data_IF_579078095070
#
_entry.id   IF_579078095070
#
_cell.length_a   1.000
_cell.length_b   1.000
_cell.length_c   1.000
_cell.angle_alpha   90.00
_cell.angle_beta   90.00
_cell.angle_gamma   90.00
#
_symmetry.space_group_name_H-M   'P 1'
#
loop_
_entity.id
_entity.type
_entity.pdbx_description
1 polymer ?
#
# COMPACT_ATOMS: atom_id res chain seq x y z
N UNK A 1 23.04 -4.29 6.62
CA UNK A 1 21.38 -3.94 6.87
C UNK A 1 21.29 -2.91 6.98
N UNK A 2 20.59 -1.61 5.63
CA UNK A 2 20.77 -0.27 5.59
C UNK A 2 20.04 0.58 6.56
N UNK A 3 20.26 1.12 7.21
CA UNK A 3 19.51 1.98 8.42
C UNK A 3 18.44 2.84 7.95
N UNK A 4 18.78 3.35 6.48
CA UNK A 4 17.23 4.19 6.39
C UNK A 4 15.90 3.46 5.66
N UNK A 5 16.20 2.15 5.79
CA UNK A 5 14.28 1.70 5.08
C UNK A 5 13.53 1.67 6.28
N UNK A 6 13.94 2.00 7.69
CA UNK A 6 13.36 1.81 8.91
C UNK A 6 12.63 3.19 9.01
N UNK A 7 13.42 4.15 8.54
CA UNK A 7 12.62 5.82 8.56
C UNK A 7 11.55 5.84 7.87
N UNK A 8 11.11 5.19 6.77
CA UNK A 8 9.60 5.59 5.81
C UNK A 8 8.47 4.45 6.05
N UNK A 9 8.91 3.22 7.28
CA UNK A 9 7.77 2.47 7.26
C UNK A 9 7.93 3.09 8.77
N UNK A 10 8.78 3.72 9.82
CA UNK A 10 8.60 4.28 10.99
C UNK A 10 7.44 5.41 11.08
N UNK A 11 7.81 5.92 9.72
CA UNK A 11 7.01 7.20 9.24
C UNK A 11 5.26 6.93 9.41
N UNK A 12 4.64 5.83 9.13
CA UNK A 12 3.50 5.39 8.92
C UNK A 12 3.18 4.34 10.49
N UNK A 13 4.41 3.75 10.67
CA UNK A 13 4.09 3.00 11.69
C UNK A 13 5.07 3.07 12.75
N UNK A 14 5.97 4.47 12.98
CA UNK A 14 6.94 4.85 13.78
C UNK A 14 6.43 5.45 14.98
N UNK A 15 5.11 5.31 15.12
CA UNK A 15 4.27 5.51 16.54
C UNK A 15 4.54 4.66 17.09
N UNK A 16 4.51 3.47 16.88
CA UNK A 16 4.76 1.66 17.22
C UNK A 16 6.24 1.38 17.86
N UNK A 17 6.57 1.57 18.61
CA UNK A 17 7.63 1.63 19.12
C UNK A 17 7.68 0.09 19.36
N UNK A 18 9.43 -0.49 19.23
CA UNK A 18 9.85 -1.87 19.68
C UNK A 18 8.76 -1.94 21.16
N UNK A 19 8.58 -1.07 22.08
CA UNK A 19 8.02 -1.22 23.61
C UNK A 19 6.36 -1.53 23.13
N UNK A 20 5.91 -1.07 22.15
CA UNK A 20 4.10 -0.87 21.68
C UNK A 20 4.04 -2.69 21.37
N UNK A 21 5.29 -3.12 20.23
CA UNK A 21 5.28 -4.37 19.60
C UNK A 21 5.31 -5.52 20.86
N UNK A 22 5.99 -5.07 21.82
CA UNK A 22 6.44 -5.91 22.69
C UNK A 22 5.33 -6.71 23.86
N UNK A 23 4.69 -4.86 24.26
CA UNK A 23 3.07 -4.88 25.00
C UNK A 23 1.97 -5.68 23.86
N UNK A 24 1.92 -5.66 23.07
CA UNK A 24 1.18 -5.86 22.55
C UNK A 24 1.01 -7.42 22.22
N UNK A 25 2.39 -7.98 22.04
CA UNK A 25 2.39 -9.43 21.92
C UNK A 25 2.34 -9.74 23.50
N UNK A 26 2.67 -9.20 24.76
CA UNK A 26 2.20 -9.75 25.80
C UNK A 26 0.95 -9.82 25.85
N UNK A 27 -0.02 -8.69 25.47
CA UNK A 27 -1.02 -8.83 25.75
C UNK A 27 -1.81 -10.01 24.90
N UNK A 28 -1.84 -10.61 23.69
CA UNK A 28 -2.36 -11.44 23.40
C UNK A 28 -1.96 -12.54 23.59
N UNK A 29 -0.88 -13.05 24.49
CA UNK A 29 -0.26 -14.24 24.34
C UNK A 29 -0.90 -14.24 26.39
N UNK A 30 -0.70 -13.31 26.89
CA UNK A 30 -1.41 -13.43 28.44
C UNK A 30 -2.79 -13.45 28.35
N UNK A 31 -3.68 -12.88 28.02
CA UNK A 31 -5.03 -13.05 27.70
C UNK A 31 -5.60 -14.03 27.69
N UNK A 32 -5.65 -14.73 26.15
CA UNK A 32 -6.43 -16.18 26.17
C UNK A 32 -5.74 -17.44 27.27
N UNK A 33 -4.39 -17.46 27.92
CA UNK A 33 -4.17 -17.93 28.80
C UNK A 33 -4.75 -17.77 29.91
N UNK A 34 -4.94 -16.43 30.54
CA UNK A 34 -5.71 -16.27 31.78
C UNK A 34 -6.99 -16.70 31.53
N UNK A 35 -7.79 -17.01 30.70
CA UNK A 35 -9.35 -16.91 29.93
C UNK A 35 -9.07 -18.61 30.28
N UNK A 36 -8.37 -19.20 29.63
CA UNK A 36 -8.31 -20.51 29.62
C UNK A 36 -7.93 -21.64 31.08
N UNK A 37 -7.14 -20.43 32.21
CA UNK A 37 -6.65 -20.84 33.35
C UNK A 37 -7.68 -20.51 33.88
N UNK A 38 -8.96 -19.47 34.15
CA UNK A 38 -9.73 -19.11 35.09
C UNK A 38 -11.07 -20.23 34.76
N UNK A 39 -11.16 -21.15 33.42
CA UNK A 39 -12.02 -21.57 33.04
C UNK A 39 -11.49 -23.49 33.53
N UNK A 40 -10.10 -23.25 33.58
CA UNK A 40 -9.27 -24.75 34.59
C UNK A 40 -9.60 -24.87 35.63
N UNK A 41 -9.21 -23.45 36.82
CA UNK A 41 -9.90 -23.05 37.86
C UNK A 41 -11.28 -23.51 38.41
N UNK A 42 -12.31 -23.22 37.42
CA UNK A 42 -13.44 -23.40 37.70
C UNK A 42 -13.90 -24.79 37.15
N UNK A 43 -13.36 -26.17 36.46
CA UNK A 43 -13.36 -26.98 36.53
C UNK A 43 -12.61 -28.04 37.14
N UNK A 44 -11.47 -27.55 37.89
CA UNK A 44 -10.47 -28.56 38.91
C UNK A 44 -10.25 -28.03 40.13
N UNK A 45 -10.71 -26.98 40.02
CA UNK A 45 -10.82 -26.10 41.60
C UNK A 45 -9.85 -26.30 42.43
N UNK A 46 -8.57 -25.63 41.80
CA UNK A 46 -7.20 -25.46 42.39
C UNK A 46 -6.58 -24.44 42.66
N UNK A 47 -6.48 -24.01 43.97
CA UNK A 47 -5.89 -22.45 44.38
C UNK A 47 -4.62 -22.17 43.38
N UNK A 48 -3.89 -23.11 42.99
CA UNK A 48 -2.58 -22.46 42.50
C UNK A 48 -3.31 -21.87 40.97
N UNK A 49 -4.33 -22.36 40.33
CA UNK A 49 -4.85 -22.16 39.09
C UNK A 49 -5.44 -20.76 39.23
N UNK A 50 -6.02 -20.39 40.34
CA UNK A 50 -6.75 -19.00 40.74
C UNK A 50 -5.91 -18.01 40.73
N UNK A 51 -4.85 -17.97 41.84
CA UNK A 51 -3.44 -17.41 41.55
C UNK A 51 -3.07 -17.11 40.37
N UNK A 52 -2.41 -18.10 39.64
CA UNK A 52 -2.06 -17.82 38.34
C UNK A 52 -3.25 -16.86 37.50
N UNK A 53 -4.27 -17.18 37.37
CA UNK A 53 -5.50 -16.92 36.85
C UNK A 53 -5.24 -14.92 36.96
N UNK A 54 -5.79 -15.12 38.24
CA UNK A 54 -5.69 -13.76 38.40
C UNK A 54 -4.28 -13.12 38.50
N UNK A 55 -2.91 -13.03 38.39
CA UNK A 55 -1.84 -12.54 37.62
C UNK A 55 -1.70 -12.12 36.28
N UNK A 56 -2.59 -13.35 35.63
CA UNK A 56 -2.44 -12.90 33.79
C UNK A 56 -3.83 -11.88 33.61
N UNK A 57 -4.57 -11.80 34.56
CA UNK A 57 -5.77 -11.48 34.58
C UNK A 57 -5.31 -9.67 34.97
N UNK A 58 -3.96 -9.57 35.47
CA UNK A 58 -3.71 -8.52 36.24
C UNK A 58 -2.50 -7.90 35.33
N UNK A 59 -1.72 -8.68 34.26
CA UNK A 59 -0.77 -8.15 32.93
C UNK A 59 -1.74 -8.19 32.03
N UNK A 60 -2.84 -8.66 31.70
CA UNK A 60 -3.68 -8.21 30.53
C UNK A 60 -4.41 -6.92 30.78
N UNK A 61 -5.06 -6.64 32.09
CA UNK A 61 -5.34 -5.13 32.43
C UNK A 61 -4.19 -4.07 32.17
N UNK A 62 -2.99 -4.44 32.62
CA UNK A 62 -1.94 -3.18 32.45
C UNK A 62 -1.50 -3.20 31.16
N UNK A 63 -1.67 -4.23 30.25
CA UNK A 63 -1.39 -4.23 28.90
C UNK A 63 -2.25 -3.55 28.17
N UNK A 64 -3.75 -3.93 28.45
CA UNK A 64 -4.63 -3.48 27.58
C UNK A 64 -4.45 -1.29 27.99
N UNK A 65 -4.08 -1.33 29.23
CA UNK A 65 -4.27 -0.14 29.63
C UNK A 65 -2.87 0.83 28.79
N UNK A 66 -2.21 0.42 28.69
CA UNK A 66 -0.63 0.94 28.17
C UNK A 66 -1.45 1.13 26.81
N UNK A 67 -2.04 0.07 26.00
CA UNK A 67 -2.02 -0.31 24.25
C UNK A 67 -4.02 0.75 24.45
N UNK A 68 -4.58 1.12 25.05
CA UNK A 68 -5.40 1.96 25.09
C UNK A 68 -4.74 3.52 25.22
N UNK A 69 -4.09 3.55 26.49
CA UNK A 69 -3.48 4.70 26.09
C UNK A 69 -2.96 5.32 24.75
N UNK A 70 -1.92 4.28 24.24
CA UNK A 70 -0.90 4.64 22.83
C UNK A 70 -1.88 5.35 21.82
N UNK A 71 -3.31 4.02 22.09
CA UNK A 71 -4.15 4.47 20.72
C UNK A 71 -4.69 5.70 20.95
N UNK A 72 -5.04 6.24 22.31
CA UNK A 72 -5.59 7.63 22.63
C UNK A 72 -4.58 8.64 22.09
N UNK A 73 -3.18 8.61 22.30
CA UNK A 73 -2.23 9.42 22.15
C UNK A 73 -1.99 9.25 20.23
N UNK A 74 -1.91 8.13 19.51
CA UNK A 74 -1.83 7.68 18.43
C UNK A 74 -3.55 9.09 17.76
N UNK A 75 -4.30 8.22 18.43
CA UNK A 75 -5.75 9.34 17.83
C UNK A 75 -5.54 10.68 17.80
N UNK A 76 -5.06 11.12 18.81
CA UNK A 76 -4.59 12.93 19.17
C UNK A 76 -3.58 13.33 17.89
N UNK A 77 -2.86 12.13 18.11
CA UNK A 77 -1.45 13.08 17.14
C UNK A 77 -1.42 12.91 15.45
N UNK A 78 -2.81 12.02 15.15
CA UNK A 78 -3.30 12.17 13.87
C UNK A 78 -5.06 12.46 13.87
N UNK A 79 -5.87 13.14 14.19
CA UNK A 79 -6.49 14.29 14.70
C UNK A 79 -6.00 15.42 15.19
N UNK A 80 -5.16 15.79 15.21
CA UNK A 80 -4.52 17.17 15.86
C UNK A 80 -3.71 17.55 14.47
N UNK A 81 -3.56 16.82 13.45
CA UNK A 81 -2.96 16.79 11.95
C UNK A 81 -3.92 17.18 11.11
N UNK A 82 -4.46 18.53 10.47
CA UNK A 82 -4.95 18.59 9.77
C UNK A 82 -4.32 18.39 8.35
N UNK A 83 -4.86 16.84 8.31
CA UNK A 83 -4.00 16.41 6.41
C UNK A 83 -5.14 16.76 5.79
N UNK A 84 -4.83 17.75 4.77
CA UNK A 84 -5.81 17.84 3.35
C UNK A 84 -5.60 17.03 2.16
N UNK A 85 -6.84 15.90 2.05
CA UNK A 85 -7.13 15.41 1.02
C UNK A 85 -7.24 15.97 -0.13
N UNK A 86 -6.93 16.62 -1.06
CA UNK A 86 -7.23 17.71 -2.37
C UNK A 86 -6.97 16.13 -3.54
N UNK A 87 -8.94 16.09 -4.07
CA UNK A 87 -9.20 15.68 -5.16
C UNK A 87 -7.51 16.44 -6.35
N UNK A 88 -6.77 15.46 -6.38
CA UNK A 88 -5.81 16.42 -7.75
C UNK A 88 -6.47 16.45 -9.32
N UNK A 89 -5.77 17.25 -10.05
CA UNK A 89 -5.95 17.37 -11.09
C UNK A 89 -3.89 16.99 -12.29
N UNK A 90 -4.15 15.15 -12.76
CA UNK A 90 -2.95 14.98 -12.79
C UNK A 90 -2.50 16.01 -14.18
N UNK A 91 -2.66 16.87 -14.46
CA UNK A 91 -2.49 17.94 -15.74
C UNK A 91 -0.70 17.38 -15.79
N UNK A 92 0.02 17.45 -14.85
CA UNK A 92 1.42 17.66 -14.99
C UNK A 92 2.16 16.33 -14.83
N UNK A 93 1.18 15.40 -14.55
CA UNK A 93 1.61 13.85 -14.69
C UNK A 93 2.58 13.28 -15.78
N UNK A 94 3.85 12.84 -15.82
CA UNK A 94 4.37 12.53 -17.32
C UNK A 94 5.00 11.03 -16.60
N UNK A 95 5.08 10.19 -15.69
CA UNK A 95 5.27 9.00 -15.17
C UNK A 95 4.15 8.36 -14.02
N UNK A 96 3.50 7.03 -14.64
CA UNK A 96 2.78 6.11 -13.80
C UNK A 96 3.64 5.09 -13.25
N UNK A 97 3.52 5.05 -12.29
CA UNK A 97 4.12 3.50 -11.53
C UNK A 97 3.00 2.65 -10.85
N UNK A 98 3.17 1.43 -11.05
CA UNK A 98 2.00 0.69 -10.83
C UNK A 98 2.20 -0.67 -10.74
N UNK A 99 1.52 -1.80 -9.88
CA UNK A 99 1.65 -2.82 -9.88
C UNK A 99 1.19 -3.67 -11.38
N UNK A 100 1.57 -4.71 -11.35
CA UNK A 100 1.33 -5.48 -12.01
C UNK A 100 0.48 -6.85 -11.82
N UNK A 101 -1.11 -7.19 -12.14
CA UNK A 101 -1.81 -8.04 -11.53
C UNK A 101 -1.85 -8.94 -12.64
N UNK A 102 -1.91 -10.57 -12.46
CA UNK A 102 -2.20 -11.65 -12.77
C UNK A 102 -3.56 -11.67 -13.88
N UNK A 103 -2.97 -11.79 -15.32
CA UNK A 103 -3.64 -12.25 -16.25
C UNK A 103 -4.36 -13.68 -16.82
N UNK A 104 -5.59 -13.87 -17.33
CA UNK A 104 -5.70 -14.97 -17.83
C UNK A 104 -5.25 -14.81 -19.20
N UNK A 105 -5.16 -16.06 -19.91
CA UNK A 105 -4.57 -16.24 -21.18
C UNK A 105 -5.76 -15.70 -21.74
N UNK A 106 -6.99 -16.06 -21.72
CA UNK A 106 -8.73 -15.52 -22.23
C UNK A 106 -8.27 -14.41 -22.17
N UNK A 107 -8.28 -13.75 -21.36
CA UNK A 107 -8.75 -12.10 -21.39
C UNK A 107 -7.15 -11.40 -22.13
N UNK A 108 -6.32 -11.99 -22.45
CA UNK A 108 -5.38 -11.10 -23.39
C UNK A 108 -5.85 -11.34 -24.89
N UNK A 109 -6.53 -13.11 -25.28
CA UNK A 109 -6.57 -12.88 -26.78
C UNK A 109 -8.11 -11.63 -27.20
N UNK A 110 -8.87 -11.84 -26.17
CA UNK A 110 -9.87 -10.97 -26.47
C UNK A 110 -9.62 -9.17 -26.52
N UNK A 111 -8.63 -8.81 -25.80
CA UNK A 111 -7.66 -7.41 -25.89
C UNK A 111 -7.43 -7.36 -27.03
N UNK A 112 -6.52 -8.26 -27.84
CA UNK A 112 -5.98 -8.43 -28.92
C UNK A 112 -7.16 -8.49 -30.34
N UNK A 113 -8.01 -9.22 -29.57
CA UNK A 113 -8.71 -9.29 -30.68
C UNK A 113 -9.50 -7.81 -31.04
N UNK A 114 -10.11 -7.53 -29.74
CA UNK A 114 -11.13 -6.17 -29.34
C UNK A 114 -10.28 -5.02 -30.24
N UNK A 115 -8.95 -4.99 -29.88
CA UNK A 115 -8.44 -3.31 -29.71
C UNK A 115 -9.14 -2.57 -28.51
N UNK A 116 -9.86 -3.30 -27.40
CA UNK A 116 -9.83 -2.29 -26.41
C UNK A 116 -10.28 -3.08 -25.21
N UNK A 117 -9.30 -3.07 -24.19
CA UNK A 117 -9.66 -3.61 -22.64
C UNK A 117 -11.47 -3.94 -22.38
N UNK A 118 -11.71 -4.21 -22.35
CA UNK A 118 -13.42 -4.78 -21.54
C UNK A 118 -13.54 -4.33 -20.22
N UNK A 119 -14.58 -4.13 -19.60
CA UNK A 119 -14.58 -3.59 -18.32
C UNK A 119 -14.41 -4.85 -17.50
N UNK A 120 -14.47 -6.44 -17.68
CA UNK A 120 -13.98 -7.54 -17.10
C UNK A 120 -13.03 -7.62 -17.17
N UNK A 121 -11.89 -6.87 -18.00
CA UNK A 121 -10.69 -7.40 -17.60
C UNK A 121 -9.62 -6.94 -16.52
N UNK A 122 -9.02 -7.96 -15.99
CA UNK A 122 -8.46 -7.72 -14.73
C UNK A 122 -7.41 -6.34 -15.31
N UNK A 123 -6.69 -5.82 -16.32
CA UNK A 123 -6.12 -4.60 -16.26
C UNK A 123 -7.38 -3.76 -16.68
N UNK A 124 -8.24 -3.60 -16.99
CA UNK A 124 -9.14 -2.57 -17.19
C UNK A 124 -8.43 -1.19 -16.57
N UNK A 125 -8.55 -1.50 -15.14
CA UNK A 125 -8.43 -0.21 -14.03
C UNK A 125 -7.22 0.81 -14.47
N UNK A 126 -6.16 -0.45 -14.99
CA UNK A 126 -4.82 0.35 -15.02
C UNK A 126 -4.64 1.32 -16.47
N UNK A 127 -5.83 0.29 -17.13
CA UNK A 127 -5.48 1.30 -18.93
C UNK A 127 -6.55 2.21 -18.70
N UNK A 128 -7.46 2.12 -18.27
CA UNK A 128 -8.55 3.48 -17.90
C UNK A 128 -7.59 4.76 -17.07
N UNK A 129 -6.74 4.04 -16.46
CA UNK A 129 -5.56 5.19 -15.25
C UNK A 129 -4.46 5.59 -17.40
N UNK A 130 -3.93 4.23 -17.37
CA UNK A 130 -3.63 5.34 -18.53
C UNK A 130 -3.69 6.07 -19.68
N UNK A 131 -4.77 5.64 -20.23
CA UNK A 131 -5.52 6.49 -21.03
C UNK A 131 -6.40 7.88 -20.24
N UNK A 132 -6.63 8.19 -19.13
CA UNK A 132 -6.81 9.46 -18.64
C UNK A 132 -5.64 9.99 -18.33
N UNK A 133 -4.53 9.45 -17.99
CA UNK A 133 -3.40 10.16 -17.82
C UNK A 133 -2.65 11.09 -19.46
N UNK A 134 -3.03 9.73 -20.62
CA UNK A 134 -2.56 10.19 -21.76
C UNK A 134 -3.29 11.46 -22.55
N UNK A 135 -4.34 11.09 -21.74
CA UNK A 135 -5.37 12.00 -22.23
C UNK A 135 -5.29 13.56 -21.74
N UNK A 136 -5.32 13.67 -20.26
CA UNK A 136 -4.82 14.88 -19.53
C UNK A 136 -3.71 15.47 -18.94
N UNK A 137 -2.70 14.51 -19.73
CA UNK A 137 -1.43 15.13 -19.16
C UNK A 137 -0.10 14.52 -20.43
N UNK A 138 -0.54 14.14 -20.99
CA UNK A 138 0.30 13.59 -21.91
C UNK A 138 1.60 12.71 -21.67
N UNK A 139 0.69 11.77 -20.56
CA UNK A 139 1.57 10.85 -20.45
C UNK A 139 3.15 10.44 -21.37
N UNK A 140 4.35 10.20 -20.35
CA UNK A 140 5.12 9.99 -21.43
C UNK A 140 5.98 8.33 -20.79
N UNK A 141 5.79 7.99 -19.80
CA UNK A 141 6.57 6.71 -18.87
C UNK A 141 5.16 6.07 -18.10
N UNK A 142 5.22 4.57 -18.44
CA UNK A 142 5.01 4.26 -17.61
C UNK A 142 5.78 2.77 -16.61
N UNK A 143 6.16 3.23 -15.34
CA UNK A 143 6.44 1.99 -14.88
C UNK A 143 5.74 0.73 -14.28
N UNK A 144 6.16 -0.72 -14.52
CA UNK A 144 6.06 -1.84 -14.19
C UNK A 144 6.38 -1.97 -12.79
N UNK A 145 6.25 -2.57 -11.90
CA UNK A 145 6.74 -3.04 -10.36
C UNK A 145 6.40 -4.62 -10.48
N UNK A 146 6.06 -5.68 -11.13
CA UNK A 146 5.61 -6.76 -11.13
C UNK A 146 6.15 -8.06 -10.23
N UNK A 147 5.12 -8.63 -9.16
CA UNK A 147 5.21 -10.06 -8.66
C UNK A 147 6.54 -10.65 -9.96
N UNK A 148 7.23 -11.70 -9.01
CA UNK A 148 7.46 -12.91 -9.24
C UNK A 148 6.34 -13.78 -10.53
N UNK A 149 5.07 -13.59 -10.31
CA UNK A 149 3.97 -14.27 -10.76
C UNK A 149 3.26 -13.53 -12.03
N UNK A 150 3.39 -12.23 -11.36
CA UNK A 150 2.78 -11.37 -13.12
C UNK A 150 3.95 -11.00 -14.08
N UNK A 151 5.04 -11.03 -13.47
CA UNK A 151 6.21 -10.73 -14.37
C UNK A 151 6.10 -11.41 -15.85
N UNK A 152 5.24 -12.69 -15.89
CA UNK A 152 4.80 -13.39 -17.16
C UNK A 152 4.50 -12.56 -18.19
N UNK A 153 3.24 -11.50 -17.48
CA UNK A 153 2.43 -10.88 -18.40
C UNK A 153 2.73 -9.54 -18.63
N UNK A 154 4.24 -8.85 -18.31
CA UNK A 154 4.53 -7.67 -19.15
C UNK A 154 4.64 -7.37 -20.30
N UNK A 155 5.52 -8.89 -21.01
CA UNK A 155 5.54 -8.15 -22.65
C UNK A 155 4.52 -8.00 -22.94
N UNK A 156 2.85 -8.93 -22.89
CA UNK A 156 1.66 -8.86 -23.37
C UNK A 156 1.34 -7.24 -22.90
N UNK A 157 1.26 -7.31 -21.39
CA UNK A 157 0.71 -5.38 -21.30
C UNK A 157 1.27 -4.24 -21.87
N UNK A 158 2.88 -4.58 -21.88
CA UNK A 158 3.69 -3.76 -23.06
C UNK A 158 3.13 -3.58 -24.08
N UNK A 159 2.87 -4.58 -25.18
CA UNK A 159 2.58 -4.52 -26.10
C UNK A 159 1.18 -3.73 -26.40
N UNK A 160 0.49 -4.51 -25.88
CA UNK A 160 -1.25 -3.64 -25.61
C UNK A 160 -1.17 -1.98 -25.73
N UNK A 161 -0.31 -1.93 -24.29
CA UNK A 161 -0.23 -0.42 -23.83
C UNK A 161 0.35 0.91 -25.20
N UNK A 162 1.71 0.24 -25.50
CA UNK A 162 1.94 0.68 -26.60
C UNK A 162 1.62 1.01 -28.18
N UNK A 163 0.63 -0.02 -27.89
CA UNK A 163 -0.13 -0.05 -29.24
C UNK A 163 -1.21 0.74 -29.20
N UNK A 164 -1.83 1.02 -27.57
CA UNK A 164 -2.91 2.07 -27.85
C UNK A 164 -2.67 3.37 -27.54
N UNK A 165 -1.89 3.13 -26.83
CA UNK A 165 -1.12 4.80 -26.61
C UNK A 165 0.50 5.12 -26.81
N UNK A 166 0.26 5.66 -28.40
CA UNK A 166 1.36 6.28 -28.96
C UNK A 166 2.59 6.97 -28.19
N UNK A 167 3.83 6.90 -28.29
CA UNK A 167 4.35 7.62 -27.75
C UNK A 167 4.51 7.64 -25.99
N UNK A 168 4.09 6.74 -25.44
CA UNK A 168 4.17 6.08 -24.07
C UNK A 168 5.27 4.65 -23.86
N UNK A 169 6.18 4.86 -22.98
CA UNK A 169 7.29 3.78 -22.75
C UNK A 169 6.62 2.87 -22.14
N UNK A 170 7.13 2.04 -22.28
CA UNK A 170 6.66 0.61 -20.78
C UNK A 170 7.93 0.23 -20.17
N UNK A 171 8.15 0.74 -19.05
CA UNK A 171 9.58 -0.29 -18.32
C UNK A 171 8.83 -1.40 -17.47
N UNK A 172 9.47 -2.17 -16.98
CA UNK A 172 9.45 -3.03 -15.54
C UNK A 172 10.47 -2.89 -14.81
N UNK A 173 10.47 -2.93 -13.74
CA UNK A 173 11.88 -3.43 -12.49
C UNK A 173 11.49 -4.73 -12.58
N UNK A 174 12.75 -5.06 -11.95
CA UNK A 174 13.22 -6.53 -11.44
C UNK A 174 11.64 -6.90 -10.47
N UNK A 175 11.23 -8.34 -10.76
CA UNK A 175 10.13 -8.29 -9.74
C UNK A 175 10.25 -8.39 -8.28
N UNK A 176 9.29 -8.60 -7.16
CA UNK A 176 9.31 -8.14 -5.52
C UNK A 176 8.24 -9.33 -5.67
N UNK A 177 8.65 -9.68 -4.00
CA UNK A 177 7.19 -10.31 -3.20
C UNK A 177 6.67 -9.08 -2.89
N UNK A 178 5.36 -9.59 -3.19
CA UNK A 178 4.59 -8.83 -2.89
C UNK A 178 3.82 -9.03 -1.42
N UNK A 179 4.47 -9.79 -0.76
CA UNK A 179 3.82 -9.82 0.58
C UNK A 179 5.15 -9.70 1.41
N UNK A 180 6.14 -9.36 0.92
CA UNK A 180 7.45 -8.66 1.69
C UNK A 180 7.60 -7.30 1.56
N UNK A 181 6.84 -6.02 2.73
CA UNK A 181 6.99 -5.26 2.60
C UNK A 181 8.11 -4.28 2.40
N UNK A 182 9.69 -4.19 2.54
CA UNK A 182 10.95 -4.30 2.65
C UNK A 182 10.93 -4.22 0.95
N UNK A 183 10.65 -5.41 0.68
CA UNK A 183 11.04 -5.75 -0.82
C UNK A 183 9.87 -4.70 -1.72
N UNK A 184 9.05 -4.33 -1.30
CA UNK A 184 8.64 -3.24 -2.22
C UNK A 184 8.50 -2.05 -2.42
N UNK A 185 9.21 -1.83 -0.74
CA UNK A 185 9.35 -0.35 -0.43
C UNK A 185 10.94 0.05 -1.39
N UNK A 186 11.56 -0.96 -1.20
CA UNK A 186 12.76 -0.75 -1.48
C UNK A 186 12.81 -0.26 -3.28
N UNK A 187 12.01 -1.41 -3.95
CA UNK A 187 11.75 -0.84 -5.33
C UNK A 187 11.45 0.30 -5.31
N UNK A 188 10.23 0.84 -4.68
CA UNK A 188 9.47 1.93 -5.07
C UNK A 188 10.48 3.18 -4.65
N UNK A 189 11.36 3.06 -4.20
CA UNK A 189 12.81 4.09 -3.69
C UNK A 189 13.76 3.80 -4.93
N UNK A 190 13.96 2.98 -5.30
CA UNK A 190 14.88 2.77 -6.19
C UNK A 190 14.34 3.26 -7.78
N UNK A 191 13.09 3.34 -8.04
CA UNK A 191 12.80 3.74 -8.83
C UNK A 191 12.18 5.24 -9.25
N UNK A 192 11.79 5.86 -7.84
CA UNK A 192 11.96 7.40 -7.19
C UNK A 192 13.33 7.83 -7.83
N UNK A 193 14.76 7.22 -7.38
CA UNK A 193 15.92 7.60 -7.32
C UNK A 193 16.29 7.55 -8.88
N UNK A 194 15.90 7.14 -9.78
CA UNK A 194 16.23 6.40 -11.19
C UNK A 194 15.37 7.69 -11.87
N UNK A 195 13.90 8.00 -11.62
CA UNK A 195 13.45 9.16 -12.05
C UNK A 195 13.83 10.60 -11.73
N UNK A 196 14.20 10.87 -10.87
CA UNK A 196 15.34 11.67 -10.48
C UNK A 196 16.20 11.95 -11.27
N UNK A 197 17.10 10.97 -11.21
CA UNK A 197 18.43 11.16 -11.97
C UNK A 197 17.82 11.09 -13.48
N UNK A 198 16.77 10.77 -14.38
CA UNK A 198 16.05 10.78 -15.28
C UNK A 198 15.64 12.53 -15.59
N UNK A 199 15.65 13.12 -14.42
CA UNK A 199 14.92 14.84 -14.21
C UNK A 199 13.66 14.87 -14.02
N UNK A 200 12.75 14.00 -13.79
CA UNK A 200 11.74 13.55 -13.74
C UNK A 200 11.63 14.45 -11.58
N UNK A 201 10.39 15.77 -12.05
CA UNK A 201 10.00 16.20 -10.73
C UNK A 201 8.88 15.61 -9.86
N UNK A 202 8.98 15.00 -8.35
CA UNK A 202 7.74 14.62 -8.06
C UNK A 202 6.25 14.60 -8.17
N UNK A 203 6.01 15.88 -8.41
CA UNK A 203 4.26 16.47 -9.13
C UNK A 203 4.56 15.89 -10.37
N UNK A 204 5.29 15.04 -11.33
CA UNK A 204 5.49 15.29 -12.32
C UNK A 204 4.67 12.75 -12.32
N UNK A 205 4.93 12.75 -10.87
CA UNK A 205 4.91 10.91 -10.96
C UNK A 205 3.78 10.71 -10.17
N UNK A 206 3.05 9.75 -10.68
CA UNK A 206 1.53 9.06 -10.35
C UNK A 206 1.69 7.87 -9.62
N UNK A 207 1.30 7.31 -8.73
CA UNK A 207 1.69 6.13 -8.10
C UNK A 207 0.16 5.45 -8.46
N UNK A 208 0.20 4.56 -8.51
CA UNK A 208 -1.43 3.40 -8.51
C UNK A 208 -1.43 2.42 -7.94
N UNK A 209 -2.30 2.24 -7.19
CA UNK A 209 -2.54 1.84 -5.71
C UNK A 209 -3.52 0.42 -6.11
N UNK A 210 -4.28 0.39 -7.02
CA UNK A 210 -5.13 -0.25 -7.45
C UNK A 210 -4.90 -2.07 -8.23
N UNK A 211 -3.69 -2.06 -8.53
CA UNK A 211 -2.96 -3.38 -8.81
C UNK A 211 -2.14 -3.80 -7.60
N UNK A 212 -2.10 -5.13 -7.94
CA UNK A 212 -1.13 -5.67 -6.70
C UNK A 212 -1.80 -6.06 -5.71
N UNK A 213 -1.53 -6.66 -4.01
CA UNK A 213 -2.00 -7.05 -3.29
C UNK A 213 -1.78 -5.74 -2.46
N UNK A 214 -2.73 -5.82 -1.35
CA UNK A 214 -3.38 -4.87 -0.33
C UNK A 214 -1.80 -4.24 0.44
N UNK A 215 -0.77 -5.52 0.85
CA UNK A 215 0.41 -5.03 0.98
C UNK A 215 1.35 -3.60 0.05
N UNK A 216 0.84 -4.22 -1.21
CA UNK A 216 1.81 -3.34 -2.34
C UNK A 216 0.83 -1.76 -2.22
N UNK A 217 -0.24 -1.30 -2.05
CA UNK A 217 -1.33 -0.76 -1.91
C UNK A 217 -0.65 0.34 -0.43
N UNK A 218 -0.76 -0.48 -0.09
CA UNK A 218 -0.15 0.25 1.81
C UNK A 218 0.88 1.02 1.29
N UNK A 219 1.94 -0.05 0.94
CA UNK A 219 3.45 0.53 0.73
C UNK A 219 3.52 1.71 -0.12
N UNK A 220 2.91 1.39 -1.39
CA UNK A 220 2.99 2.40 -2.19
C UNK A 220 1.78 3.57 -1.77
N UNK A 221 1.00 4.21 -1.34
CA UNK A 221 0.02 4.81 -0.44
C UNK A 221 1.15 5.64 0.72
N UNK A 222 1.91 4.52 1.41
CA UNK A 222 2.64 5.23 2.26
C UNK A 222 3.92 6.15 1.82
N UNK A 223 4.19 5.41 0.69
CA UNK A 223 5.22 6.73 -0.05
C UNK A 223 4.84 7.72 -0.65
N UNK A 224 3.65 7.76 -1.00
CA UNK A 224 3.60 9.24 -1.66
C UNK A 224 3.17 10.33 -0.37
N UNK A 225 2.40 9.77 0.84
CA UNK A 225 2.48 10.47 1.85
C UNK A 225 3.70 11.75 1.91
N UNK A 226 2.83 13.35 2.54
CA UNK A 226 4.09 13.80 2.55
C UNK A 226 4.90 14.23 2.03
N UNK A 227 4.52 13.74 0.64
CA UNK A 227 5.33 14.45 -1.01
C UNK A 227 4.27 15.06 -1.55
N UNK A 228 5.16 15.72 -2.78
CA UNK A 228 4.22 16.18 -3.77
C UNK A 228 4.14 15.03 -5.17
N UNK A 229 3.80 13.80 -4.74
CA UNK A 229 3.78 12.48 -5.45
C UNK A 229 1.85 12.27 -5.32
N UNK A 230 1.58 12.56 -6.70
CA UNK A 230 0.42 11.93 -6.67
C UNK A 230 0.01 10.61 -6.53
N UNK A 231 -1.33 10.54 -5.58
CA UNK A 231 -1.26 8.73 -5.93
C UNK A 231 -2.90 8.25 -6.48
N UNK A 232 -3.14 7.80 -7.19
CA UNK A 232 -4.12 7.14 -8.16
C UNK A 232 -4.47 5.70 -7.76
N UNK A 233 -5.87 5.66 -7.39
CA UNK A 233 -6.74 4.31 -7.60
C UNK A 233 -7.96 4.29 -8.75
N UNK A 234 -8.74 3.27 -8.32
CA UNK A 234 -9.72 3.03 -9.58
C UNK A 234 -11.23 2.68 -8.48
N UNK A 235 -12.26 3.57 -8.50
CA UNK A 235 -13.21 2.68 -7.87
C UNK A 235 -14.21 1.66 -8.46
N UNK A 236 -14.83 0.35 -7.58
CA UNK A 236 -15.26 -0.51 -8.30
C UNK A 236 -17.04 -0.12 -7.73
N UNK A 237 -17.39 0.41 -8.64
CA UNK A 237 -18.88 0.78 -8.93
C UNK A 237 -19.28 1.14 -10.55
N UNK A 238 -20.65 1.41 -10.50
CA UNK A 238 -21.55 0.97 -11.95
C UNK A 238 -20.93 2.14 -12.80
N UNK A 239 -19.79 3.55 -12.08
CA UNK A 239 -19.34 4.00 -13.57
C UNK A 239 -18.00 3.90 -13.63
N UNK A 240 -17.65 3.43 -12.66
CA UNK A 240 -15.58 3.28 -12.27
C UNK A 240 -14.91 3.94 -12.88
N UNK A 241 -14.52 4.79 -11.84
CA UNK A 241 -13.75 5.48 -12.14
C UNK A 241 -12.09 5.89 -11.58
N UNK A 242 -11.49 7.03 -11.76
CA UNK A 242 -9.69 7.11 -11.95
C UNK A 242 -9.74 7.95 -11.04
N UNK A 243 -9.34 8.05 -9.63
CA UNK A 243 -9.16 9.24 -8.51
C UNK A 243 -7.98 9.37 -8.49
N UNK A 244 -7.70 10.54 -8.50
CA UNK A 244 -6.47 11.05 -8.13
C UNK A 244 -6.39 11.94 -6.53
N UNK A 245 -5.12 11.71 -5.85
CA UNK A 245 -5.55 12.02 -4.35
C UNK A 245 -3.79 12.88 -4.68
N UNK A 246 -4.03 13.75 -4.11
CA UNK A 246 -2.73 14.04 -3.11
C UNK A 246 -2.76 14.75 -2.08
N UNK A 247 -2.24 14.32 -0.78
CA UNK A 247 -1.57 14.58 1.03
C UNK A 247 -0.87 15.54 0.82
N UNK A 248 -1.28 16.37 1.32
CA UNK A 248 -0.51 17.33 2.25
C UNK A 248 -0.08 17.40 3.46
N UNK A 249 0.88 17.43 3.93
CA UNK A 249 0.97 17.42 5.71
C UNK A 249 0.71 19.13 5.84
N UNK A 250 0.33 19.11 7.28
CA UNK A 250 0.09 19.71 8.06
C UNK A 250 1.56 21.02 7.97
N UNK A 251 0.79 22.44 7.28
CA UNK A 251 1.76 23.22 7.55
C UNK A 251 2.30 23.68 5.96
N UNK A 252 2.26 22.83 4.55
CA UNK A 252 2.73 22.93 3.57
C UNK A 252 1.76 23.13 2.61
N UNK A 253 1.71 24.69 2.53
CA UNK A 253 1.11 25.72 1.53
C UNK A 253 1.44 25.37 0.31
#
# INVERSE_FOLDING_TARGET
MNIKSYKTFNALLGEFSKRDVFVITIFFGALPEAIFTLIDFIIKQEADTLLRAIFLFFVSAITFFYIWWRYKELKKFFEEREYEIRNANPSNAKVLITGLSIIPDLELEEVKKKGKPSRNFRLYPIMEKIKDLHEKAKLEKVIVIPSHESEKNFSTFKEIVEKLYKGVSVEKTEPVDYNHFDSIQRRIKEVFKKLREEGYKKSQIVVGITAGTTVFSVVASALTFFSDITLSYFTQGDEGKVVYIDIKGPGEE
#
